data_IF_335414863882
#
_entry.id   IF_335414863882
#
_cell.length_a   1.000
_cell.length_b   1.000
_cell.length_c   1.000
_cell.angle_alpha   90.00
_cell.angle_beta   90.00
_cell.angle_gamma   90.00
#
_symmetry.space_group_name_H-M   'P 1'
#
loop_
_entity.id
_entity.type
_entity.pdbx_description
1 polymer ?
#
# COMPACT_ATOMS: atom_id res chain seq x y z
N UNK A 1 -8.68 28.08 -76.18
CA UNK A 1 -7.27 27.74 -75.32
C UNK A 1 -7.74 27.68 -73.74
N UNK A 2 -8.10 26.55 -73.42
CA UNK A 2 -9.14 26.81 -71.68
C UNK A 2 -7.69 26.53 -70.72
N UNK A 3 -7.01 26.88 -70.28
CA UNK A 3 -6.27 26.72 -68.94
C UNK A 3 -6.09 25.83 -67.66
N UNK A 4 -5.74 24.93 -67.49
CA UNK A 4 -5.78 23.93 -66.64
C UNK A 4 -5.02 24.71 -65.82
N UNK A 5 -6.23 25.08 -64.71
CA UNK A 5 -5.47 25.61 -63.46
C UNK A 5 -4.65 24.09 -62.61
N UNK A 6 -3.81 24.30 -62.08
CA UNK A 6 -3.25 22.60 -61.46
C UNK A 6 -3.34 23.22 -60.10
N UNK A 7 -4.08 21.93 -59.44
CA UNK A 7 -4.56 22.66 -58.14
C UNK A 7 -3.42 21.35 -57.49
N UNK A 8 -2.56 21.87 -56.35
CA UNK A 8 -1.73 20.73 -55.98
C UNK A 8 -2.29 20.22 -54.72
N UNK A 9 -2.37 18.64 -55.11
CA UNK A 9 -2.69 17.78 -53.97
C UNK A 9 -2.89 17.96 -52.77
N UNK A 10 -3.46 18.44 -51.82
CA UNK A 10 -3.76 18.49 -50.24
C UNK A 10 -3.39 17.20 -49.80
N UNK A 11 -2.64 16.71 -49.40
CA UNK A 11 -1.73 16.08 -48.21
C UNK A 11 -2.02 15.95 -46.99
N UNK A 12 -3.12 15.23 -46.76
CA UNK A 12 -3.95 15.56 -45.38
C UNK A 12 -2.63 15.07 -44.21
N UNK A 13 -2.11 15.55 -43.46
CA UNK A 13 -0.78 15.18 -43.00
C UNK A 13 -2.03 14.23 -41.40
N UNK A 14 -1.38 12.91 -42.16
CA UNK A 14 -1.96 12.08 -40.81
C UNK A 14 -1.96 12.42 -39.38
N UNK A 15 -2.80 13.10 -38.61
CA UNK A 15 -2.87 13.14 -37.47
C UNK A 15 -1.35 12.92 -36.38
N UNK A 16 -0.60 13.43 -36.17
CA UNK A 16 0.43 12.80 -35.39
C UNK A 16 0.04 12.14 -34.13
N UNK A 17 0.18 10.71 -33.68
CA UNK A 17 -0.28 9.87 -32.79
C UNK A 17 -0.43 9.98 -31.29
N UNK A 18 -1.26 9.82 -30.51
CA UNK A 18 -0.69 10.25 -29.26
C UNK A 18 0.45 9.78 -28.75
N UNK A 19 0.82 9.85 -27.33
CA UNK A 19 1.62 9.52 -26.32
C UNK A 19 1.04 8.39 -26.02
N UNK A 20 0.04 7.95 -26.29
CA UNK A 20 -0.69 6.45 -25.59
C UNK A 20 -0.62 5.21 -26.53
N UNK A 21 -0.79 6.04 -28.45
CA UNK A 21 -0.32 4.59 -29.28
C UNK A 21 1.04 4.97 -29.77
N UNK A 22 1.55 5.93 -29.49
CA UNK A 22 3.41 5.40 -29.50
C UNK A 22 3.62 4.36 -28.35
N UNK A 23 3.06 4.62 -27.04
CA UNK A 23 3.55 3.53 -26.55
C UNK A 23 3.02 2.32 -26.14
N UNK A 24 2.02 1.87 -26.81
CA UNK A 24 1.16 0.89 -27.28
C UNK A 24 2.69 0.17 -28.39
N UNK A 25 2.39 0.97 -29.42
CA UNK A 25 3.25 0.40 -30.85
C UNK A 25 4.53 0.19 -30.14
N UNK A 26 5.08 1.33 -29.31
CA UNK A 26 6.77 0.55 -28.84
C UNK A 26 7.20 -0.72 -28.17
N UNK A 27 5.87 -1.01 -27.45
CA UNK A 27 6.05 -1.63 -26.11
C UNK A 27 6.87 -3.67 -26.47
N UNK A 28 8.06 -3.55 -26.09
CA UNK A 28 8.71 -4.80 -26.06
C UNK A 28 9.92 -4.02 -26.97
N UNK A 29 10.14 -2.95 -27.27
CA UNK A 29 11.24 -2.21 -28.07
C UNK A 29 12.67 -2.11 -26.96
N UNK A 30 13.80 -2.70 -27.55
CA UNK A 30 14.85 -2.68 -26.91
C UNK A 30 15.12 -1.74 -25.72
N UNK A 31 14.77 -0.69 -26.26
CA UNK A 31 15.36 0.66 -25.50
C UNK A 31 14.11 1.14 -24.64
N UNK A 32 13.32 0.30 -24.52
CA UNK A 32 11.59 0.57 -23.52
C UNK A 32 11.93 -0.78 -22.79
N UNK A 33 12.69 -1.73 -22.78
CA UNK A 33 12.80 -3.06 -21.42
C UNK A 33 13.46 -2.38 -20.65
N UNK A 34 15.17 -2.28 -20.94
CA UNK A 34 15.46 -1.49 -19.46
C UNK A 34 15.38 -0.44 -18.89
N UNK A 35 14.12 0.16 -19.70
CA UNK A 35 13.70 1.40 -18.82
C UNK A 35 12.80 1.03 -17.93
N UNK A 36 11.61 0.34 -18.65
CA UNK A 36 10.82 -0.46 -18.02
C UNK A 36 10.49 -0.94 -16.62
N UNK A 37 11.85 -2.21 -16.97
CA UNK A 37 12.52 -2.69 -15.58
C UNK A 37 13.11 -1.49 -14.96
N UNK A 38 14.08 -0.76 -15.46
CA UNK A 38 14.42 0.28 -14.02
C UNK A 38 12.77 1.09 -13.47
N UNK A 39 11.82 1.32 -13.97
CA UNK A 39 10.88 1.79 -13.61
C UNK A 39 10.08 1.45 -12.68
N UNK A 40 9.66 0.08 -13.16
CA UNK A 40 9.39 -1.21 -12.18
C UNK A 40 10.01 -1.29 -10.84
N UNK A 41 11.18 -1.45 -11.12
CA UNK A 41 12.27 -1.44 -9.57
C UNK A 41 11.92 -0.20 -8.81
N UNK A 42 12.24 1.26 -9.21
CA UNK A 42 11.33 2.11 -8.48
C UNK A 42 10.21 2.54 -8.37
N UNK A 43 9.40 1.74 -9.23
CA UNK A 43 8.21 1.90 -8.58
C UNK A 43 7.82 1.13 -7.09
N UNK A 44 8.41 -0.31 -7.58
CA UNK A 44 8.39 -1.10 -6.13
C UNK A 44 8.61 -1.15 -5.13
N UNK A 45 10.10 -0.10 -5.10
CA UNK A 45 10.57 0.69 -3.95
C UNK A 45 9.92 1.82 -3.49
N UNK A 46 9.29 2.68 -4.45
CA UNK A 46 8.24 3.92 -3.60
C UNK A 46 7.05 3.61 -2.91
N UNK A 47 6.95 2.00 -3.26
CA UNK A 47 4.93 1.20 -2.91
C UNK A 47 5.92 0.88 -1.54
N UNK A 48 6.73 0.42 -1.43
CA UNK A 48 7.13 -0.18 -0.08
C UNK A 48 7.33 1.03 0.85
N UNK A 49 8.17 2.01 0.33
CA UNK A 49 8.44 3.67 1.40
C UNK A 49 7.15 4.22 1.90
N UNK A 50 6.30 3.98 0.45
CA UNK A 50 4.88 4.09 0.92
C UNK A 50 4.10 3.52 2.20
N UNK A 51 4.00 2.34 2.02
CA UNK A 51 3.63 1.43 2.85
C UNK A 51 3.89 1.25 4.60
N UNK A 52 5.62 1.86 4.32
CA UNK A 52 6.12 1.84 5.64
C UNK A 52 5.98 3.53 6.33
N UNK A 53 5.83 4.84 5.37
CA UNK A 53 5.21 5.83 5.69
C UNK A 53 4.05 5.21 6.69
N UNK A 54 3.17 4.73 5.40
CA UNK A 54 1.56 4.50 5.59
C UNK A 54 0.99 3.70 7.50
N UNK A 55 2.33 2.88 7.55
CA UNK A 55 2.42 2.11 8.88
C UNK A 55 2.41 2.91 9.99
N UNK A 56 3.60 3.50 9.65
CA UNK A 56 4.51 4.44 11.29
C UNK A 56 3.49 5.89 11.84
N UNK A 57 2.68 6.43 10.50
CA UNK A 57 1.73 6.98 10.79
C UNK A 57 0.48 6.93 11.10
N UNK A 58 0.28 5.49 10.94
CA UNK A 58 -1.23 5.02 11.73
C UNK A 58 -0.54 4.34 12.93
N UNK A 59 0.62 4.09 13.03
CA UNK A 59 1.33 3.41 14.42
C UNK A 59 0.44 4.76 15.78
N UNK A 60 1.74 6.08 15.26
CA UNK A 60 1.37 7.43 15.91
C UNK A 60 0.26 7.45 16.49
N UNK A 61 -0.60 7.74 15.20
CA UNK A 61 -2.23 8.28 15.27
C UNK A 61 -2.98 7.60 16.47
N UNK A 62 -2.87 6.57 16.18
CA UNK A 62 -3.09 4.95 17.50
C UNK A 62 -2.37 5.66 18.43
N UNK A 63 -1.40 5.59 18.41
CA UNK A 63 -0.61 5.40 20.26
C UNK A 63 -1.29 6.94 20.40
N UNK A 64 -1.15 8.26 20.03
CA UNK A 64 -1.80 9.43 20.69
C UNK A 64 -3.49 9.24 21.09
N UNK A 65 -4.40 8.57 20.11
CA UNK A 65 -5.42 8.26 20.92
C UNK A 65 -5.07 7.27 21.55
N UNK A 66 -4.86 6.27 22.06
CA UNK A 66 -4.84 5.57 22.83
C UNK A 66 -4.49 6.36 24.32
N UNK A 67 -3.82 6.53 23.86
CA UNK A 67 -3.19 8.04 25.35
C UNK A 67 -3.77 8.83 25.82
N UNK A 68 -4.51 9.48 25.12
CA UNK A 68 -5.39 10.55 25.43
C UNK A 68 -7.36 10.41 25.36
N UNK A 69 -7.84 9.12 25.03
CA UNK A 69 -9.15 8.13 25.49
C UNK A 69 -8.73 7.11 26.73
N UNK A 70 -7.61 6.39 26.23
CA UNK A 70 -7.84 5.15 27.13
C UNK A 70 -7.08 5.30 28.29
N UNK A 71 -5.71 6.30 28.60
CA UNK A 71 -4.87 6.11 28.77
C UNK A 71 -3.75 4.99 28.98
N UNK A 72 -3.60 4.43 28.11
CA UNK A 72 -2.98 3.64 27.60
C UNK A 72 -1.73 3.74 26.79
N UNK A 73 -0.62 3.58 26.82
CA UNK A 73 0.61 4.48 26.64
C UNK A 73 1.27 2.91 25.92
N UNK A 74 1.48 2.90 24.98
CA UNK A 74 1.54 1.67 23.86
C UNK A 74 2.98 2.34 22.79
N UNK A 75 3.85 1.34 22.62
CA UNK A 75 5.06 2.00 21.84
C UNK A 75 4.54 1.91 20.31
N UNK A 76 4.80 3.02 20.17
CA UNK A 76 4.94 3.40 18.61
C UNK A 76 5.39 2.31 16.96
N UNK A 77 6.63 1.71 17.94
CA UNK A 77 7.31 0.79 17.06
C UNK A 77 6.68 -0.83 17.34
N UNK A 78 6.41 -1.11 18.33
CA UNK A 78 5.46 -1.99 18.85
C UNK A 78 4.23 -2.64 17.84
N UNK A 79 2.90 -1.15 18.11
CA UNK A 79 2.41 -0.64 17.39
C UNK A 79 2.13 -0.91 15.53
N UNK A 80 3.89 -0.63 15.38
CA UNK A 80 4.31 -0.17 13.93
C UNK A 80 4.47 -1.83 13.62
N UNK A 81 5.28 -2.72 14.40
CA UNK A 81 5.45 -4.23 14.07
C UNK A 81 3.92 -5.04 14.08
N UNK A 82 3.00 -4.98 15.21
CA UNK A 82 1.51 -5.55 14.66
C UNK A 82 1.19 -5.32 13.41
N UNK A 83 1.05 -3.86 13.34
CA UNK A 83 0.21 -3.47 11.91
C UNK A 83 1.27 -4.37 10.45
N UNK A 84 2.29 -3.97 10.74
CA UNK A 84 3.24 -4.45 9.79
C UNK A 84 2.67 -5.98 9.15
N UNK A 85 2.38 -6.98 10.77
CA UNK A 85 2.44 -8.43 10.36
C UNK A 85 0.62 -8.41 10.01
N UNK A 86 0.08 -7.79 10.04
CA UNK A 86 -1.41 -7.46 9.48
C UNK A 86 -1.29 -6.95 8.21
N UNK A 87 -0.80 -6.18 7.80
CA UNK A 87 -0.43 -5.98 6.43
C UNK A 87 0.05 -6.87 5.42
N UNK A 88 1.00 -7.94 6.10
CA UNK A 88 1.39 -8.72 5.41
C UNK A 88 0.26 -10.20 5.06
N UNK A 89 -0.48 -10.29 6.69
CA UNK A 89 -1.23 -10.93 6.17
C UNK A 89 -2.48 -10.62 5.20
N UNK A 90 -2.76 -9.67 5.46
CA UNK A 90 -3.85 -9.06 4.23
C UNK A 90 -3.24 -9.00 2.84
N UNK A 91 -2.49 -8.38 2.56
CA UNK A 91 -1.51 -8.63 1.55
C UNK A 91 -1.56 -10.24 0.74
N UNK A 92 -1.12 -11.33 1.66
CA UNK A 92 -1.21 -12.75 1.34
C UNK A 92 -2.53 -13.39 1.29
N UNK A 93 -3.25 -12.49 2.14
CA UNK A 93 -4.06 -13.59 1.45
C UNK A 93 -5.29 -12.72 0.60
N UNK A 94 -4.98 -11.53 -0.10
CA UNK A 94 -5.49 -11.11 -1.53
C UNK A 94 -4.50 -11.93 -3.06
N UNK A 95 -3.80 -12.46 -2.56
CA UNK A 95 -3.43 -13.27 -3.03
C UNK A 95 -3.50 -14.76 -3.21
N UNK A 96 -3.99 -15.44 -1.91
CA UNK A 96 -4.13 -16.87 -2.00
C UNK A 96 -6.05 -16.76 -2.28
N UNK A 97 -6.69 -15.80 -1.98
CA UNK A 97 -8.12 -15.94 -2.07
C UNK A 97 -8.51 -16.58 -3.47
N UNK A 98 -7.58 -16.86 -4.75
CA UNK A 98 -7.56 -17.86 -5.42
C UNK A 98 -7.39 -19.47 -5.36
N UNK A 99 -6.48 -19.78 -4.54
CA UNK A 99 -6.58 -21.28 -3.44
C UNK A 99 -6.97 -21.43 -2.37
N UNK A 100 -7.75 -22.19 -2.11
CA UNK A 100 -8.24 -22.57 -0.90
C UNK A 100 -8.79 -21.87 0.65
N UNK A 101 -9.82 -22.00 0.87
CA UNK A 101 -9.98 -21.89 2.36
C UNK A 101 -9.30 -22.93 3.34
N UNK A 102 -7.76 -22.43 3.70
CA UNK A 102 -7.13 -22.94 4.59
C UNK A 102 -7.25 -22.78 5.63
N UNK A 103 -7.43 -23.46 7.10
CA UNK A 103 -7.58 -23.69 8.26
C UNK A 103 -7.34 -22.31 8.87
N UNK A 104 -7.33 -21.09 9.62
CA UNK A 104 -6.67 -19.72 10.03
C UNK A 104 -6.40 -20.26 11.41
N UNK A 105 -5.25 -19.96 11.89
CA UNK A 105 -4.34 -19.83 12.95
C UNK A 105 -5.61 -18.83 13.04
N UNK A 106 -6.15 -18.83 14.88
CA UNK A 106 -6.60 -17.50 15.66
C UNK A 106 -6.09 -16.13 15.47
N UNK A 107 -4.50 -16.39 15.62
CA UNK A 107 -3.53 -15.32 16.17
C UNK A 107 -3.77 -14.65 14.49
N UNK A 108 -3.22 -14.95 13.51
CA UNK A 108 -3.14 -14.40 12.67
C UNK A 108 -4.72 -13.66 12.03
N UNK A 109 -5.98 -14.21 12.53
CA UNK A 109 -7.27 -13.67 12.14
C UNK A 109 -7.08 -12.40 12.89
N UNK A 110 -6.19 -12.07 14.51
CA UNK A 110 -6.07 -10.84 14.91
C UNK A 110 -5.73 -10.00 14.95
N UNK A 111 -4.36 -10.04 14.13
CA UNK A 111 -3.78 -9.63 13.48
C UNK A 111 -4.54 -8.40 12.03
N UNK A 112 -5.16 -9.10 11.41
CA UNK A 112 -5.50 -8.93 10.51
C UNK A 112 -7.14 -7.80 11.07
N UNK A 113 -7.82 -8.62 12.01
CA UNK A 113 -8.84 -7.84 12.47
C UNK A 113 -8.35 -6.51 13.62
N UNK A 114 -7.09 -6.29 13.83
CA UNK A 114 -6.59 -5.33 14.42
C UNK A 114 -6.30 -4.55 13.28
N UNK A 115 -5.04 -4.53 12.39
CA UNK A 115 -5.35 -3.44 11.16
C UNK A 115 -6.44 -3.58 10.75
N UNK A 116 -7.62 -4.04 10.65
CA UNK A 116 -9.08 -3.20 9.69
C UNK A 116 -9.55 -2.51 10.90
N UNK A 117 -9.39 -2.37 12.34
CA UNK A 117 -9.80 -1.53 13.09
C UNK A 117 -8.84 -0.29 13.39
N UNK A 118 -7.60 -0.48 13.50
CA UNK A 118 -6.33 0.47 12.81
C UNK A 118 -7.10 1.56 12.21
N UNK A 119 -7.00 0.70 10.58
CA UNK A 119 -7.85 1.73 9.17
C UNK A 119 -8.93 2.50 9.66
N UNK A 120 -9.79 2.21 10.55
CA UNK A 120 -10.92 2.49 10.68
C UNK A 120 -11.18 3.72 11.81
N UNK A 121 -9.83 3.96 12.30
CA UNK A 121 -9.83 4.42 13.73
C UNK A 121 -10.68 3.97 15.03
N UNK A 122 -11.15 2.67 14.79
CA UNK A 122 -11.99 2.26 15.69
C UNK A 122 -10.75 2.02 17.17
N UNK A 123 -10.66 3.19 18.05
CA UNK A 123 -10.06 2.51 19.28
C UNK A 123 -10.48 1.89 20.08
N UNK A 124 -11.92 1.47 20.41
CA UNK A 124 -12.33 0.75 21.28
C UNK A 124 -12.02 -0.86 20.95
N UNK A 125 -12.16 -0.63 19.76
CA UNK A 125 -11.98 -2.23 19.42
C UNK A 125 -10.05 -2.68 19.31
N UNK A 126 -9.68 -1.33 18.63
CA UNK A 126 -8.11 -1.87 18.67
C UNK A 126 -7.51 -2.08 20.29
N UNK A 127 -7.78 -1.28 21.69
CA UNK A 127 -7.84 -1.29 23.05
C UNK A 127 -8.18 -2.84 23.58
N UNK A 128 -9.20 -3.63 22.77
CA UNK A 128 -9.71 -5.28 23.03
C UNK A 128 -9.07 -5.91 22.43
N UNK A 129 -8.58 -5.50 21.24
CA UNK A 129 -7.47 -6.57 20.37
C UNK A 129 -6.28 -6.38 20.84
N UNK A 130 -6.00 -5.33 21.40
CA UNK A 130 -4.15 -5.54 22.22
C UNK A 130 -3.93 -6.16 23.20
N UNK A 131 -5.11 -6.48 23.87
CA UNK A 131 -4.60 -7.42 25.15
C UNK A 131 -4.65 -8.93 24.69
N UNK A 132 -4.91 -8.76 23.77
CA UNK A 132 -4.77 -10.54 22.98
C UNK A 132 -3.29 -10.68 22.31
N UNK A 133 -2.33 -9.89 22.30
CA UNK A 133 -0.98 -9.98 22.23
C UNK A 133 -0.39 -9.68 23.29
N UNK A 134 1.36 -9.96 22.86
CA UNK A 134 2.10 -10.32 24.07
C UNK A 134 2.30 -8.81 24.05
N UNK A 135 2.54 -8.07 25.09
CA UNK A 135 2.92 -6.68 25.96
C UNK A 135 4.30 -6.81 26.08
N UNK A 136 4.94 -5.92 25.06
CA UNK A 136 6.37 -5.53 24.81
C UNK A 136 7.08 -5.12 25.75
N UNK A 137 8.18 -5.23 26.49
CA UNK A 137 8.83 -5.67 27.39
C UNK A 137 8.92 -3.81 28.49
N UNK A 138 7.87 -2.59 28.37
CA UNK A 138 7.29 -1.97 28.82
C UNK A 138 6.34 -1.81 29.50
N UNK A 139 5.80 -2.76 29.31
CA UNK A 139 4.16 -2.73 30.50
C UNK A 139 4.86 -2.99 32.22
N UNK A 140 6.01 -3.20 32.31
CA UNK A 140 6.17 -3.25 34.07
C UNK A 140 6.55 -2.26 34.16
N UNK A 141 7.10 -0.86 33.39
CA UNK A 141 7.47 -0.47 34.04
C UNK A 141 7.43 1.14 35.52
N UNK A 142 5.91 0.92 35.44
CA UNK A 142 5.28 1.84 35.81
C UNK A 142 4.72 1.00 37.38
N UNK A 143 5.36 0.83 38.19
CA UNK A 143 5.03 1.00 40.08
C UNK A 143 6.63 0.56 40.23
N UNK A 144 6.97 1.71 41.46
CA UNK A 144 7.61 2.00 42.29
C UNK A 144 6.62 2.65 43.51
N UNK A 145 6.44 1.82 45.00
CA UNK A 145 5.77 2.39 45.66
C UNK A 145 5.64 3.72 46.56
#
# INVERSE_FOLDING_TARGET
MTATVWEPLRRKIVWNPSAGDIHQQERGAPWRVDVDEKLRAANAKAKEEQLEKRRWGLAKQIQDGLLHTYDKNYGVAELATLLKEGMALKSRQQQQQQQEKTQRDPHEVAYVQLLAAAEKYDLKQVVVLLDKFPKGRHANAAKPH
#
